data_IF_861127073509
#
_entry.id   IF_861127073509
#
_cell.length_a   1.000
_cell.length_b   1.000
_cell.length_c   1.000
_cell.angle_alpha   90.00
_cell.angle_beta   90.00
_cell.angle_gamma   90.00
#
_symmetry.space_group_name_H-M   'P 1'
#
loop_
_entity.id
_entity.type
_entity.pdbx_description
1 polymer ?
#
# COMPACT_ATOMS: atom_id res chain seq x y z
N UNK A 1 -5.46 -13.24 -16.84
CA UNK A 1 -5.61 -14.07 -15.78
C UNK A 1 -5.05 -13.45 -14.76
N UNK A 2 -5.62 -13.06 -13.33
CA UNK A 2 -4.97 -12.60 -12.37
C UNK A 2 -3.90 -13.39 -11.62
N UNK A 3 -2.79 -12.19 -10.85
CA UNK A 3 -1.35 -13.65 -10.33
C UNK A 3 -2.09 -14.28 -9.30
N UNK A 4 -1.13 -15.64 -9.40
CA UNK A 4 -1.84 -16.34 -8.34
C UNK A 4 -0.93 -16.26 -7.52
N UNK A 5 -1.77 -16.67 -5.95
CA UNK A 5 -1.08 -16.08 -4.42
C UNK A 5 0.29 -16.69 -4.53
N UNK A 6 0.48 -17.93 -4.81
CA UNK A 6 2.26 -18.40 -4.95
C UNK A 6 3.31 -17.25 -5.68
N UNK A 7 2.25 -16.88 -6.65
CA UNK A 7 3.69 -15.97 -7.41
C UNK A 7 3.39 -14.36 -6.51
N UNK A 8 2.93 -14.49 -5.97
CA UNK A 8 2.64 -12.86 -4.97
C UNK A 8 3.62 -13.16 -3.75
N UNK A 9 3.55 -14.17 -3.15
CA UNK A 9 4.53 -14.89 -1.96
C UNK A 9 6.06 -14.82 -2.57
N UNK A 10 6.12 -15.28 -4.09
CA UNK A 10 7.50 -14.69 -4.40
C UNK A 10 7.98 -13.60 -4.68
N UNK A 11 7.28 -12.77 -5.31
CA UNK A 11 7.43 -11.57 -4.89
C UNK A 11 7.73 -10.90 -3.96
N UNK A 12 7.20 -11.38 -3.04
CA UNK A 12 6.85 -10.45 -1.53
C UNK A 12 8.28 -10.97 -0.78
N UNK A 13 9.22 -11.98 -1.63
CA UNK A 13 10.22 -12.66 -0.75
C UNK A 13 11.78 -11.36 -0.83
N UNK A 14 11.31 -10.60 -1.62
CA UNK A 14 12.18 -9.68 -2.41
C UNK A 14 11.62 -8.13 -1.29
N UNK A 15 12.76 -8.14 -0.32
CA UNK A 15 12.32 -6.89 1.13
C UNK A 15 12.34 -5.56 0.12
N UNK A 16 11.50 -4.53 0.39
CA UNK A 16 11.43 -2.97 0.16
C UNK A 16 12.75 -2.60 0.66
N UNK A 17 13.45 -1.54 -0.74
CA UNK A 17 14.39 -1.40 -0.05
C UNK A 17 14.26 0.32 0.40
N UNK A 18 14.94 0.94 1.43
CA UNK A 18 14.33 1.73 1.95
C UNK A 18 15.31 3.35 1.56
N UNK A 19 14.70 4.00 1.25
CA UNK A 19 15.44 5.96 0.40
C UNK A 19 15.22 6.63 2.01
N UNK A 20 16.50 7.10 2.10
CA UNK A 20 16.66 8.60 2.77
C UNK A 20 16.76 9.60 1.95
N UNK A 21 15.90 11.12 2.78
CA UNK A 21 15.94 11.94 2.24
C UNK A 21 16.67 12.77 1.29
N UNK A 22 17.93 12.80 1.77
CA UNK A 22 18.96 12.51 1.01
C UNK A 22 19.04 12.15 -0.49
N UNK A 23 18.90 10.98 -0.48
CA UNK A 23 18.55 10.45 -2.11
C UNK A 23 17.63 10.89 -2.99
N UNK A 24 16.26 10.49 -1.97
CA UNK A 24 15.42 11.20 -2.72
C UNK A 24 15.30 12.90 -3.66
N UNK A 25 16.42 13.76 -2.73
CA UNK A 25 16.22 15.21 -3.07
C UNK A 25 17.29 14.55 -4.13
N UNK A 26 18.30 13.89 -4.54
CA UNK A 26 19.52 13.69 -5.87
C UNK A 26 18.46 12.99 -6.87
N UNK A 27 17.33 12.33 -6.49
CA UNK A 27 16.62 11.93 -7.56
C UNK A 27 15.24 12.92 -8.19
N UNK A 28 15.24 14.07 -7.32
CA UNK A 28 14.47 14.82 -7.72
C UNK A 28 15.34 16.22 -8.73
N UNK A 29 16.60 16.74 -8.01
CA UNK A 29 17.67 17.60 -8.90
C UNK A 29 18.12 16.78 -10.40
N UNK A 30 17.96 15.41 -10.21
CA UNK A 30 18.85 15.08 -11.27
C UNK A 30 17.91 14.81 -12.32
N UNK A 31 19.12 14.44 -13.66
CA UNK A 31 18.58 14.79 -15.07
C UNK A 31 18.39 13.73 -15.80
N UNK A 32 17.79 13.12 -16.83
CA UNK A 32 16.96 12.66 -17.72
C UNK A 32 17.18 11.04 -17.23
N UNK A 33 18.67 10.96 -17.41
CA UNK A 33 19.51 9.75 -17.19
C UNK A 33 18.90 8.75 -15.63
N UNK A 34 18.82 10.24 -14.74
CA UNK A 34 18.90 9.38 -13.66
C UNK A 34 17.03 9.26 -13.36
N UNK A 35 16.61 10.24 -14.10
CA UNK A 35 15.29 9.74 -14.20
C UNK A 35 14.49 8.27 -14.75
N UNK A 36 15.09 7.94 -15.75
CA UNK A 36 15.01 6.91 -16.02
C UNK A 36 15.09 5.93 -14.99
N UNK A 37 16.69 5.61 -14.63
CA UNK A 37 17.01 5.12 -13.35
C UNK A 37 15.85 5.09 -12.04
N UNK A 38 15.42 5.91 -11.83
CA UNK A 38 14.24 6.19 -10.74
C UNK A 38 12.98 5.94 -11.20
N UNK A 39 12.77 5.31 -12.23
CA UNK A 39 11.65 4.75 -12.91
C UNK A 39 11.85 3.48 -12.76
N UNK A 40 12.78 2.99 -13.39
CA UNK A 40 13.41 1.12 -13.15
C UNK A 40 13.55 0.79 -11.95
N UNK A 41 13.73 1.67 -10.76
CA UNK A 41 14.09 1.61 -9.32
C UNK A 41 12.42 0.77 -8.68
N UNK A 42 11.70 2.02 -9.17
CA UNK A 42 10.17 2.10 -8.69
C UNK A 42 9.50 0.80 -9.07
N UNK A 43 9.87 0.70 -10.85
CA UNK A 43 9.42 -0.71 -11.28
C UNK A 43 9.36 -1.56 -10.16
N UNK A 44 10.36 -1.96 -9.74
CA UNK A 44 10.67 -3.01 -8.84
C UNK A 44 10.91 -2.99 -7.53
N UNK A 45 10.62 -1.77 -7.12
CA UNK A 45 9.85 -1.41 -5.79
C UNK A 45 8.33 -1.55 -5.00
N UNK A 46 7.84 -1.04 -6.55
CA UNK A 46 6.31 -1.07 -5.63
C UNK A 46 5.51 -2.58 -6.54
N UNK A 47 6.05 -3.63 -7.42
CA UNK A 47 6.10 -4.49 -7.16
C UNK A 47 6.31 -5.46 -6.08
N UNK A 48 7.29 -5.55 -5.24
CA UNK A 48 7.64 -6.32 -4.11
C UNK A 48 6.85 -5.52 -2.88
N UNK A 49 6.41 -4.30 -2.99
CA UNK A 49 6.01 -3.52 -1.61
C UNK A 49 4.35 -4.10 -1.82
N UNK A 50 3.88 -3.80 -3.49
CA UNK A 50 2.80 -4.55 -3.27
C UNK A 50 1.99 -6.31 -3.36
N UNK A 51 3.16 -6.75 -3.39
CA UNK A 51 3.30 -8.13 -3.05
C UNK A 51 3.23 -8.48 -1.69
N UNK A 52 3.96 -7.83 -1.15
CA UNK A 52 4.25 -7.23 0.86
C UNK A 52 2.84 -7.03 0.96
N UNK A 53 2.08 -6.13 0.95
CA UNK A 53 0.67 -5.69 1.24
C UNK A 53 -0.39 -6.82 0.88
N UNK A 54 -0.10 -7.26 -0.02
CA UNK A 54 -1.09 -8.64 0.06
C UNK A 54 -0.75 -9.80 0.36
N UNK A 55 0.02 -9.99 1.00
CA UNK A 55 0.47 -11.09 2.03
C UNK A 55 -0.13 -10.43 3.07
N UNK A 56 0.59 -9.41 3.81
CA UNK A 56 0.12 -8.94 5.24
C UNK A 56 -1.58 -9.08 5.49
N UNK A 57 -2.23 -8.77 4.29
CA UNK A 57 -3.66 -8.17 4.18
C UNK A 57 -4.47 -9.93 4.04
N UNK A 58 -3.82 -10.35 3.26
CA UNK A 58 -4.28 -11.92 3.81
C UNK A 58 -4.15 -13.10 4.99
N UNK A 59 -2.79 -12.58 5.43
CA UNK A 59 -2.72 -13.18 6.97
C UNK A 59 -2.84 -12.55 8.05
N UNK A 60 -3.91 -11.62 7.86
CA UNK A 60 -4.43 -11.07 8.80
C UNK A 60 -5.57 -11.57 9.80
N UNK A 61 -5.35 -11.53 11.13
CA UNK A 61 -6.22 -12.73 11.92
C UNK A 61 -7.61 -11.88 12.41
N UNK A 62 -8.01 -13.22 13.33
CA UNK A 62 -10.15 -13.08 13.48
C UNK A 62 -10.69 -13.14 12.06
N UNK A 63 -10.10 -13.56 11.03
CA UNK A 63 -10.95 -13.54 9.78
C UNK A 63 -11.24 -12.36 9.33
N UNK A 64 -10.28 -11.31 9.51
CA UNK A 64 -10.52 -10.11 8.73
C UNK A 64 -9.98 -10.29 7.93
N UNK A 65 -9.09 -11.09 7.21
CA UNK A 65 -8.87 -11.01 5.53
C UNK A 65 -9.97 -11.37 5.01
N UNK A 66 -11.04 -12.12 5.61
CA UNK A 66 -12.41 -12.84 4.79
C UNK A 66 -13.22 -11.53 4.77
N UNK A 67 -12.87 -10.47 5.57
CA UNK A 67 -14.46 -9.49 5.10
C UNK A 67 -13.91 -8.75 3.68
N UNK A 68 -15.16 -8.28 3.43
CA UNK A 68 -15.60 -8.01 1.93
C UNK A 68 -14.67 -6.97 1.55
N UNK A 69 -14.54 -5.89 2.48
CA UNK A 69 -13.32 -4.48 2.63
C UNK A 69 -12.11 -5.21 2.11
N UNK A 70 -11.59 -5.83 2.93
CA UNK A 70 -10.39 -6.29 3.01
C UNK A 70 -10.38 -6.98 1.69
N UNK A 71 -11.11 -7.92 1.02
CA UNK A 71 -10.74 -8.64 0.14
C UNK A 71 -11.09 -7.82 -1.30
N UNK A 72 -11.78 -6.74 -1.22
CA UNK A 72 -11.87 -5.49 -2.35
C UNK A 72 -10.33 -4.76 -2.29
N UNK A 73 -9.77 -4.56 -1.14
CA UNK A 73 -8.66 -3.61 -0.75
C UNK A 73 -7.58 -4.81 -1.47
N UNK A 74 -7.47 -6.04 -1.16
CA UNK A 74 -6.16 -7.33 -1.78
C UNK A 74 -6.89 -6.58 -3.32
N UNK A 75 -7.79 -6.92 -4.00
CA UNK A 75 -8.16 -6.98 -5.38
C UNK A 75 -7.72 -5.67 -5.76
N UNK A 76 -7.79 -4.69 -5.64
CA UNK A 76 -7.34 -3.81 -5.78
C UNK A 76 -5.80 -4.02 -6.02
N UNK A 77 -5.35 -4.20 -5.27
CA UNK A 77 -3.32 -4.54 -4.78
C UNK A 77 -3.37 -5.55 -6.08
N UNK A 78 -3.66 -6.30 -6.36
CA UNK A 78 -3.48 -7.79 -7.26
C UNK A 78 -3.45 -6.88 -8.67
N UNK A 79 -4.41 -6.44 -8.48
CA UNK A 79 -4.63 -5.49 -10.08
C UNK A 79 -3.18 -4.20 -10.24
N UNK A 80 -3.11 -4.00 -9.20
CA UNK A 80 -1.90 -3.16 -9.65
C UNK A 80 -0.73 -3.77 -9.88
N UNK A 81 -0.58 -4.73 -8.93
CA UNK A 81 0.91 -5.54 -8.96
C UNK A 81 0.51 -6.31 -10.67
N UNK A 82 0.00 -6.95 -11.16
CA UNK A 82 -0.78 -7.42 -12.25
C UNK A 82 0.05 -6.64 -13.34
N UNK A 83 -0.67 -5.08 -13.01
CA UNK A 83 -0.20 -4.19 -13.94
C UNK A 83 1.08 -4.00 -14.31
N UNK A 84 2.03 -3.86 -13.12
CA UNK A 84 3.29 -3.55 -13.11
C UNK A 84 3.96 -4.72 -13.17
N UNK A 85 3.98 -5.57 -12.97
CA UNK A 85 4.40 -7.36 -13.57
C UNK A 85 4.23 -7.21 -15.00
N UNK A 86 3.26 -6.90 -15.56
CA UNK A 86 3.42 -7.06 -16.93
C UNK A 86 3.75 -5.99 -17.73
N UNK A 87 3.71 -4.85 -17.45
CA UNK A 87 4.78 -3.73 -17.84
C UNK A 87 6.03 -3.84 -18.30
N UNK A 88 6.96 -3.36 -19.12
CA UNK A 88 8.30 -3.66 -19.16
C UNK A 88 8.91 -2.32 -18.48
N UNK A 89 10.31 -2.74 -17.97
CA UNK A 89 10.62 -1.56 -17.53
C UNK A 89 11.27 -0.31 -18.65
N UNK A 90 10.91 0.99 -17.57
CA UNK A 90 11.21 2.08 -18.77
C UNK A 90 12.48 1.82 -19.20
N UNK A 91 12.93 2.02 -20.74
CA UNK A 91 14.17 2.44 -21.05
C UNK A 91 14.50 3.83 -21.55
N UNK A 92 13.29 4.65 -22.17
CA UNK A 92 13.39 6.21 -22.44
C UNK A 92 12.68 6.69 -21.50
N UNK A 93 12.63 8.17 -21.96
CA UNK A 93 12.07 9.35 -21.20
C UNK A 93 10.47 9.02 -21.52
N UNK A 94 10.46 8.67 -22.99
CA UNK A 94 8.82 8.49 -23.25
C UNK A 94 8.28 7.53 -22.26
N UNK A 95 8.34 6.22 -22.60
CA UNK A 95 7.98 5.03 -21.48
C UNK A 95 7.87 5.78 -20.47
N UNK A 96 9.16 6.54 -19.60
CA UNK A 96 8.56 6.86 -18.16
C UNK A 96 7.69 7.85 -18.07
N UNK A 97 7.59 8.77 -18.93
CA UNK A 97 6.46 9.75 -19.21
C UNK A 97 5.01 8.46 -18.94
N UNK A 98 4.74 7.35 -19.36
CA UNK A 98 3.56 7.05 -19.74
C UNK A 98 4.02 5.99 -18.40
N UNK A 99 4.87 5.38 -17.85
CA UNK A 99 4.63 4.81 -16.59
C UNK A 99 4.40 5.99 -15.44
N UNK A 100 5.02 6.62 -15.48
CA UNK A 100 4.63 8.04 -14.55
C UNK A 100 3.33 8.29 -14.71
N UNK A 101 2.18 8.97 -15.67
CA UNK A 101 0.97 8.73 -15.76
C UNK A 101 -0.03 7.46 -15.66
N UNK A 102 0.78 6.24 -15.65
CA UNK A 102 -0.23 5.21 -15.52
C UNK A 102 -0.36 4.89 -13.62
N UNK A 103 1.42 5.48 -13.11
CA UNK A 103 1.15 5.09 -11.99
C UNK A 103 0.15 6.17 -10.56
N UNK A 104 0.05 7.33 -11.78
CA UNK A 104 -0.78 8.51 -11.34
C UNK A 104 -1.92 7.65 -11.07
N UNK A 105 -2.62 7.52 -12.34
CA UNK A 105 -3.75 6.89 -12.21
C UNK A 105 -4.13 5.43 -11.37
N UNK A 106 -3.19 4.76 -10.95
CA UNK A 106 -2.87 3.61 -9.75
C UNK A 106 -3.22 4.19 -8.36
N UNK A 107 -2.44 5.40 -8.16
CA UNK A 107 -2.38 6.07 -6.92
C UNK A 107 -3.80 6.73 -6.71
N UNK A 108 -4.83 7.13 -7.52
CA UNK A 108 -6.21 7.81 -7.59
C UNK A 108 -7.16 6.63 -7.62
N UNK A 109 -7.13 5.66 -7.93
CA UNK A 109 -7.51 4.08 -7.45
C UNK A 109 -7.49 3.59 -6.35
N UNK A 110 -6.10 3.89 -5.92
CA UNK A 110 -5.97 3.70 -4.56
C UNK A 110 -6.61 4.37 -2.98
N UNK A 111 -6.57 5.77 -3.37
CA UNK A 111 -6.86 7.03 -2.50
C UNK A 111 -7.99 6.36 -2.00
N UNK A 112 -8.80 5.02 -2.13
CA UNK A 112 -9.99 4.80 -0.87
C UNK A 112 -9.67 3.75 -0.45
N UNK A 113 -8.85 3.03 -0.37
CA UNK A 113 -8.44 2.20 0.29
C UNK A 113 -8.24 1.97 1.84
N UNK A 114 -7.67 3.28 2.40
CA UNK A 114 -7.62 3.56 3.45
C UNK A 114 -8.91 3.76 4.55
N UNK A 115 -9.54 4.33 3.96
CA UNK A 115 -11.46 4.89 4.36
C UNK A 115 -11.88 3.18 4.37
N UNK A 116 -11.73 2.77 3.43
CA UNK A 116 -12.53 1.74 3.03
C UNK A 116 -12.04 0.56 4.62
N UNK A 117 -10.74 0.37 4.43
CA UNK A 117 -10.24 -0.33 5.41
C UNK A 117 -10.76 -0.44 6.77
N UNK A 118 -10.39 1.21 7.25
CA UNK A 118 -10.91 1.75 8.51
C UNK A 118 -12.77 1.54 8.83
N UNK A 119 -13.21 1.81 7.23
CA UNK A 119 -14.72 1.16 7.73
C UNK A 119 -15.12 -0.42 8.32
N UNK A 120 -14.16 -0.83 7.35
CA UNK A 120 -13.99 -2.61 7.84
C UNK A 120 -13.87 -2.71 9.20
N UNK A 121 -13.08 -2.16 10.01
CA UNK A 121 -12.46 -2.23 11.10
C UNK A 121 -13.87 -2.08 12.16
N UNK A 122 -14.26 -0.57 11.81
CA UNK A 122 -15.57 -0.19 12.78
C UNK A 122 -16.49 -1.38 12.78
N UNK A 123 -16.73 -1.62 11.65
CA UNK A 123 -18.06 -2.43 11.29
C UNK A 123 -17.65 -3.96 12.17
N UNK A 124 -16.81 -4.56 12.03
CA UNK A 124 -15.56 -5.39 12.82
C UNK A 124 -16.32 -5.21 14.38
N UNK A 125 -15.20 -4.68 15.02
CA UNK A 125 -15.67 -3.39 16.53
C UNK A 125 -16.88 -3.44 16.76
N UNK A 126 -18.10 -2.96 15.61
CA UNK A 126 -19.33 -2.81 16.67
C UNK A 126 -20.33 -4.13 16.75
N UNK A 127 -19.83 -5.36 15.40
CA UNK A 127 -20.49 -6.63 15.69
C UNK A 127 -19.91 -7.50 16.77
N UNK A 128 -18.27 -7.38 16.80
CA UNK A 128 -17.56 -8.31 17.97
C UNK A 128 -17.45 -7.87 19.93
N UNK A 129 -18.27 -6.42 19.55
CA UNK A 129 -18.83 -6.52 20.90
C UNK A 129 -20.09 -6.91 21.83
N UNK A 130 -20.66 -7.82 20.87
CA UNK A 130 -21.25 -9.37 21.70
C UNK A 130 -20.90 -10.40 22.00
N UNK A 131 -19.63 -11.10 21.45
CA UNK A 131 -19.17 -11.92 21.49
C UNK A 131 -17.62 -12.44 22.08
N UNK A 132 -16.53 -10.99 21.77
CA UNK A 132 -15.47 -11.06 22.34
C UNK A 132 -14.63 -10.11 23.25
N UNK A 133 -14.64 -9.74 24.06
CA UNK A 133 -14.51 -8.78 25.00
C UNK A 133 -12.88 -8.81 25.76
N UNK A 134 -12.49 -9.95 25.43
CA UNK A 134 -11.48 -10.51 26.42
C UNK A 134 -9.97 -10.76 25.54
N UNK A 135 -9.80 -10.49 24.00
CA UNK A 135 -8.40 -10.79 23.31
C UNK A 135 -8.42 -9.31 22.55
N UNK A 136 -8.94 -8.14 22.77
CA UNK A 136 -8.47 -7.26 22.27
C UNK A 136 -7.21 -6.39 22.25
N UNK A 137 -6.80 -6.70 23.72
CA UNK A 137 -5.51 -5.85 23.99
C UNK A 137 -3.92 -6.63 23.41
N UNK A 138 -4.19 -8.09 23.05
CA UNK A 138 -3.06 -8.33 21.95
C UNK A 138 -3.19 -8.40 20.93
N UNK A 139 -4.42 -7.81 20.87
CA UNK A 139 -4.99 -7.84 18.99
C UNK A 139 -4.87 -6.45 18.35
N UNK A 140 -4.92 -5.29 19.30
CA UNK A 140 -4.68 -4.36 18.77
C UNK A 140 -3.30 -3.98 18.80
N UNK A 141 -2.10 -4.43 19.53
CA UNK A 141 -0.72 -4.68 19.67
C UNK A 141 -0.47 -5.45 18.01
N UNK A 142 -0.58 -5.88 17.84
CA UNK A 142 -0.96 -7.33 16.31
C UNK A 142 -0.99 -6.24 15.12
N UNK A 143 -2.52 -6.02 15.28
CA UNK A 143 -2.82 -5.02 14.13
C UNK A 143 -2.49 -3.87 14.21
N UNK A 144 -1.50 -3.24 14.95
CA UNK A 144 -0.58 -1.85 15.11
C UNK A 144 0.66 -2.00 14.34
N UNK A 145 1.35 -3.48 14.37
CA UNK A 145 2.46 -3.60 13.95
C UNK A 145 2.21 -3.80 12.42
N UNK A 146 1.18 -4.08 11.97
CA UNK A 146 0.83 -4.47 10.23
C UNK A 146 0.50 -3.14 9.94
N UNK A 147 0.25 -2.02 11.04
CA UNK A 147 -0.16 -0.93 10.15
C UNK A 147 1.05 -0.37 10.26
N UNK A 148 1.76 -0.12 11.04
CA UNK A 148 3.50 0.09 11.03
C UNK A 148 4.07 0.11 9.33
N UNK A 149 4.00 -1.46 9.07
CA UNK A 149 4.56 -1.43 7.50
C UNK A 149 3.36 -0.99 6.56
N UNK A 150 2.21 -0.92 6.74
CA UNK A 150 1.03 0.19 5.76
C UNK A 150 1.37 1.76 5.89
N UNK A 151 2.23 2.09 6.49
CA UNK A 151 2.84 3.64 6.43
C UNK A 151 3.02 3.93 4.91
N UNK A 152 3.79 3.35 4.55
CA UNK A 152 4.26 3.48 2.82
C UNK A 152 3.15 3.42 2.04
N UNK A 153 2.30 2.87 2.37
CA UNK A 153 0.75 2.74 1.37
C UNK A 153 -0.02 4.06 1.98
N UNK A 154 -0.25 4.26 2.99
CA UNK A 154 -0.61 5.62 3.44
C UNK A 154 -0.05 6.92 2.51
N UNK A 155 1.32 7.44 2.74
CA UNK A 155 2.25 7.82 1.84
C UNK A 155 2.06 7.71 0.58
N UNK A 156 1.91 6.22 -0.34
CA UNK A 156 2.11 6.28 -1.56
C UNK A 156 0.55 6.85 -1.95
N UNK A 157 -0.57 6.32 -1.31
CA UNK A 157 -1.75 6.75 -1.94
C UNK A 157 -2.78 7.72 -1.58
N UNK A 158 -1.99 8.76 -0.82
CA UNK A 158 -2.07 10.43 -0.24
C UNK A 158 -3.45 10.47 0.42
N UNK A 159 -3.31 10.41 1.71
CA UNK A 159 -4.33 11.13 2.44
C UNK A 159 -3.98 12.66 2.54
N UNK A 160 -4.20 13.55 1.69
CA UNK A 160 -4.17 14.84 1.02
C UNK A 160 -4.52 15.20 2.33
N UNK A 161 -3.82 16.49 3.78
CA UNK A 161 -4.02 17.02 4.76
C UNK A 161 -5.32 17.96 4.41
N UNK A 162 -5.86 18.05 3.84
CA UNK A 162 -6.53 19.60 3.34
C UNK A 162 -8.09 19.43 3.61
N UNK A 163 -8.66 18.61 3.97
CA UNK A 163 -10.04 18.44 4.53
C UNK A 163 -10.06 18.14 5.86
N UNK A 164 -10.04 19.44 6.63
CA UNK A 164 -10.06 19.57 8.30
C UNK A 164 -11.70 19.76 8.60
N UNK A 165 -11.92 18.00 9.40
CA UNK A 165 -13.23 18.41 10.27
C UNK A 165 -13.46 16.57 10.22
N UNK A 166 -12.77 16.31 10.87
CA UNK A 166 -12.98 14.87 11.24
C UNK A 166 -12.02 14.24 12.56
N UNK A 167 -12.82 13.40 13.68
CA UNK A 167 -11.74 13.30 14.89
C UNK A 167 -10.56 12.63 14.72
N UNK A 168 -10.15 11.82 13.09
CA UNK A 168 -9.36 10.70 12.97
C UNK A 168 -8.09 11.72 11.92
N UNK A 169 -8.11 12.85 11.92
CA UNK A 169 -6.63 13.55 11.28
C UNK A 169 -5.77 13.50 12.46
N UNK A 170 -6.08 13.58 13.77
CA UNK A 170 -5.05 13.91 14.73
C UNK A 170 -4.72 12.14 15.27
N UNK A 171 -5.41 11.20 14.51
CA UNK A 171 -4.68 9.71 14.69
C UNK A 171 -3.81 9.13 13.63
N UNK A 172 -4.30 9.85 12.66
CA UNK A 172 -3.38 9.66 11.40
C UNK A 172 -2.26 10.27 10.88
N UNK A 173 -2.15 11.37 12.19
CA UNK A 173 -1.02 12.50 12.09
C UNK A 173 0.67 11.65 12.78
N UNK A 174 -0.49 11.17 13.73
CA UNK A 174 0.59 10.46 14.80
C UNK A 174 1.39 9.17 14.12
N UNK A 175 1.36 8.67 13.13
CA UNK A 175 2.26 7.46 12.18
C UNK A 175 2.30 8.22 10.94
N UNK A 176 2.47 9.61 10.77
CA UNK A 176 3.35 9.86 9.58
C UNK A 176 4.47 10.81 10.21
N UNK A 177 5.69 9.73 10.08
CA UNK A 177 6.88 10.18 10.33
C UNK A 177 8.22 10.56 8.82
#
# INVERSE_FOLDING_TARGET
MAISMDQVREIAVTEPIPLSLRQMRTFADGGAKVRVASAKFLHKELQSRFARAIVELSDLPLGLSNTAAIQQAIDVYRRELQWISTTKPSNTLSEDRQFTENLRQAKLRGSNLVPIICYALQQLKATDLDVGALQLDSVQQDIKDVWIDFSWAASAFGCSSDTASSPWSDQVAAWTV
#
